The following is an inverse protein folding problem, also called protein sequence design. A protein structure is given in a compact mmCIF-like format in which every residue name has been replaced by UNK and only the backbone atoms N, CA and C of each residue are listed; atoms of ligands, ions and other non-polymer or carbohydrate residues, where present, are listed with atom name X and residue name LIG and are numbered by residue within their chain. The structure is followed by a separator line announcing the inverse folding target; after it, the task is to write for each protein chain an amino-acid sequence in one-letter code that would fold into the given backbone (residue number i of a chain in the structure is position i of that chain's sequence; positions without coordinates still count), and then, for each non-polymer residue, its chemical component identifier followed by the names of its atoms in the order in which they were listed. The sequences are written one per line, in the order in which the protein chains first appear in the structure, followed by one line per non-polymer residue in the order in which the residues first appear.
data_IF_973958543009
#
_entry.id   IF_973958543009
#
_cell.length_a   1.000
_cell.length_b   1.000
_cell.length_c   1.000
_cell.angle_alpha   90.00
_cell.angle_beta   90.00
_cell.angle_gamma   90.00
#
_symmetry.space_group_name_H-M   'P 1'
#
loop_
_entity.id
_entity.type
_entity.pdbx_description
1 polymer ?
#
# COMPACT_ATOMS: atom_id res chain seq x y z
N UNK A 1 3.21 17.31 4.11
CA UNK A 1 3.61 15.59 4.08
C UNK A 1 4.55 15.65 4.72
N UNK A 2 5.62 14.91 5.73
CA UNK A 2 6.61 14.65 6.60
C UNK A 2 7.93 13.74 4.94
N UNK A 3 8.71 14.57 4.89
CA UNK A 3 9.88 14.68 4.02
C UNK A 3 10.07 13.27 4.64
N UNK A 4 10.41 12.24 4.01
CA UNK A 4 11.40 11.06 3.98
C UNK A 4 12.65 11.16 3.87
N UNK A 5 13.29 10.90 5.25
CA UNK A 5 14.67 11.31 4.80
C UNK A 5 15.11 9.95 4.51
N UNK A 6 16.40 9.92 3.66
CA UNK A 6 17.06 8.68 3.29
C UNK A 6 18.01 8.64 2.74
N UNK A 7 19.16 7.59 2.71
CA UNK A 7 20.33 8.01 2.09
C UNK A 7 20.44 6.48 0.89
N UNK A 8 20.83 6.65 0.03
CA UNK A 8 21.13 5.29 -0.83
C UNK A 8 22.55 5.76 -1.63
N UNK A 9 23.41 4.03 -1.53
CA UNK A 9 24.76 3.98 -2.78
C UNK A 9 24.33 3.76 -4.30
N UNK A 10 25.01 4.98 -4.70
CA UNK A 10 25.43 4.95 -6.31
C UNK A 10 24.45 3.38 -6.89
N UNK A 11 25.46 2.25 -6.09
CA UNK A 11 25.24 1.06 -6.91
C UNK A 11 23.64 0.43 -6.72
N UNK A 12 23.23 1.15 -5.83
CA UNK A 12 21.82 0.33 -5.55
C UNK A 12 21.10 0.92 -6.39
N UNK A 13 21.08 2.37 -6.67
CA UNK A 13 20.58 3.04 -8.02
C UNK A 13 20.66 2.46 -9.30
N UNK A 14 22.05 1.87 -9.40
CA UNK A 14 22.37 1.04 -10.56
C UNK A 14 21.97 -0.04 -10.84
N UNK A 15 21.74 -0.71 -10.00
CA UNK A 15 20.93 -1.72 -9.71
C UNK A 15 19.53 -1.77 -10.09
N UNK A 16 18.61 -1.11 -9.77
CA UNK A 16 17.62 -0.97 -9.95
C UNK A 16 17.55 -0.63 -11.18
N UNK A 17 18.13 0.43 -12.10
CA UNK A 17 18.14 0.88 -13.17
C UNK A 17 18.77 -0.31 -14.30
N UNK A 18 19.69 -1.18 -13.63
CA UNK A 18 20.03 -2.10 -14.74
C UNK A 18 18.72 -3.26 -14.78
N UNK A 19 18.20 -3.89 -13.83
CA UNK A 19 17.38 -5.11 -13.87
C UNK A 19 16.05 -4.39 -13.76
N UNK A 20 15.55 -2.95 -13.57
CA UNK A 20 14.29 -2.55 -14.12
C UNK A 20 13.36 -3.29 -13.21
N UNK A 21 13.16 -3.36 -12.22
CA UNK A 21 12.74 -3.47 -10.73
C UNK A 21 11.99 -2.43 -10.10
N UNK A 22 10.88 -2.62 -9.80
CA UNK A 22 10.23 -1.54 -8.60
C UNK A 22 10.42 -2.77 -6.83
N UNK A 23 11.19 -2.09 -5.70
CA UNK A 23 11.47 -2.59 -4.86
C UNK A 23 10.03 -2.14 -4.07
N UNK A 24 9.26 -2.83 -3.41
CA UNK A 24 8.24 -2.89 -2.87
C UNK A 24 8.78 -3.00 -1.21
N UNK A 25 8.54 -2.20 -0.13
CA UNK A 25 9.01 -2.69 1.15
C UNK A 25 7.55 -2.28 2.13
N UNK A 26 7.22 -3.40 2.87
CA UNK A 26 6.19 -2.87 3.93
C UNK A 26 6.68 -2.53 5.37
N UNK A 27 5.61 -1.33 5.89
CA UNK A 27 6.47 -1.12 7.47
C UNK A 27 5.15 -1.15 8.52
N UNK A 28 5.18 -2.14 8.91
CA UNK A 28 3.98 -2.12 10.11
C UNK A 28 3.35 -1.28 10.76
N UNK A 29 4.34 -0.60 11.81
CA UNK A 29 4.39 0.53 12.62
C UNK A 29 3.69 1.53 11.67
N UNK A 30 4.42 2.27 10.50
CA UNK A 30 4.10 3.45 10.01
C UNK A 30 2.94 3.16 8.88
N UNK A 31 2.32 2.11 8.82
CA UNK A 31 0.84 2.25 8.18
C UNK A 31 1.09 2.01 6.11
N UNK A 32 2.39 1.41 5.60
CA UNK A 32 2.88 2.36 4.72
C UNK A 32 3.19 0.94 3.85
N UNK A 33 3.74 1.51 2.43
CA UNK A 33 3.95 0.26 1.90
C UNK A 33 4.66 1.28 0.47
N UNK A 34 5.88 1.13 0.65
CA UNK A 34 7.29 1.88 -0.39
C UNK A 34 7.18 0.98 -1.40
N UNK A 35 7.22 2.07 -2.31
CA UNK A 35 7.50 1.86 -3.87
C UNK A 35 9.16 2.41 -4.12
N UNK A 36 10.28 1.77 -4.29
CA UNK A 36 11.37 2.20 -4.85
C UNK A 36 11.65 1.66 -6.21
N UNK A 37 11.46 2.80 -7.36
CA UNK A 37 12.00 2.84 -8.45
C UNK A 37 12.95 3.50 -9.25
N UNK A 38 13.12 3.47 -10.51
CA UNK A 38 14.06 4.53 -11.37
C UNK A 38 13.03 5.28 -12.30
N UNK A 39 12.89 6.20 -12.67
CA UNK A 39 12.52 7.34 -13.57
C UNK A 39 13.17 8.71 -13.88
N UNK A 40 13.65 9.06 -15.36
CA UNK A 40 14.64 10.08 -15.69
C UNK A 40 16.01 9.80 -15.10
N UNK A 41 16.49 8.59 -15.17
CA UNK A 41 17.89 8.31 -14.15
C UNK A 41 18.11 8.96 -12.82
N UNK A 42 16.68 8.40 -12.22
CA UNK A 42 17.12 9.18 -10.76
C UNK A 42 15.92 8.25 -9.82
N UNK A 43 16.43 7.43 -8.78
CA UNK A 43 15.57 7.10 -7.93
C UNK A 43 14.24 7.50 -7.51
N UNK A 44 13.23 7.20 -7.71
CA UNK A 44 11.49 7.95 -7.20
C UNK A 44 10.87 6.72 -6.11
N UNK A 45 10.49 7.39 -5.32
CA UNK A 45 10.14 7.02 -3.91
C UNK A 45 8.13 6.99 -4.25
N UNK A 46 7.62 6.42 -3.62
CA UNK A 46 5.96 6.28 -3.59
C UNK A 46 5.92 5.20 -2.74
N UNK A 47 4.52 6.27 -1.98
CA UNK A 47 4.04 5.12 -0.71
C UNK A 47 2.41 4.98 -0.76
N UNK A 48 2.15 3.80 -0.30
CA UNK A 48 0.09 3.25 0.05
C UNK A 48 0.09 3.38 1.39
N UNK A 49 -0.45 4.27 1.80
CA UNK A 49 -1.34 3.78 3.59
C UNK A 49 -2.15 2.46 3.13
N UNK A 50 -1.53 1.71 4.29
CA UNK A 50 -2.25 0.22 3.59
C UNK A 50 -2.02 0.01 5.53
N UNK A 51 -3.31 -0.74 6.13
CA UNK A 51 -3.46 -0.91 7.39
C UNK A 51 -2.33 -1.70 7.79
N UNK A 52 -1.20 -1.45 8.51
CA UNK A 52 -0.42 -3.07 9.67
C UNK A 52 0.13 -3.93 8.08
N UNK A 53 0.47 -3.09 7.51
CA UNK A 53 1.01 -4.13 5.98
C UNK A 53 2.50 -4.94 6.59
N UNK A 54 2.08 -6.34 6.47
CA UNK A 54 2.84 -7.34 6.82
C UNK A 54 3.51 -8.06 5.81
N UNK A 55 3.71 -9.39 5.51
CA UNK A 55 4.12 -10.30 3.97
C UNK A 55 3.42 -9.78 3.09
N UNK A 56 4.83 -9.74 1.79
CA UNK A 56 3.89 -9.38 1.04
C UNK A 56 4.42 -10.78 -0.63
N UNK A 57 3.73 -10.56 -1.53
CA UNK A 57 4.10 -11.47 -2.79
C UNK A 57 3.46 -10.52 -4.46
N UNK A 58 4.76 -10.67 -4.58
CA UNK A 58 4.36 -10.16 -5.67
C UNK A 58 4.91 -10.44 -7.39
N UNK A 59 4.20 -10.61 -8.65
CA UNK A 59 5.08 -11.20 -9.61
C UNK A 59 4.58 -9.92 -10.78
N UNK A 60 4.54 -10.20 -12.09
CA UNK A 60 4.12 -9.77 -13.45
C UNK A 60 2.70 -8.97 -13.57
N UNK A 61 1.80 -9.83 -12.74
CA UNK A 61 0.88 -9.44 -12.74
C UNK A 61 -0.23 -9.10 -11.36
N UNK A 62 0.05 -9.77 -10.48
CA UNK A 62 -0.14 -9.80 -9.27
C UNK A 62 0.75 -8.78 -7.95
N UNK A 63 0.16 -8.34 -7.21
CA UNK A 63 0.51 -7.86 -6.03
C UNK A 63 -0.13 -7.69 -4.41
N UNK A 64 0.07 -9.27 -4.21
CA UNK A 64 -0.54 -9.47 -2.83
C UNK A 64 -0.14 -9.15 -1.28
N UNK A 65 -0.43 -7.94 -0.59
CA UNK A 65 -0.29 -7.55 0.68
C UNK A 65 -1.61 -8.20 2.04
N UNK A 66 -0.21 -8.66 2.62
CA UNK A 66 -1.09 -8.83 4.58
C UNK A 66 -0.82 -7.76 5.08
N UNK A 67 -2.56 -7.73 5.32
CA UNK A 67 -3.12 -6.56 6.13
C UNK A 67 -3.16 -6.98 7.49
N UNK A 68 -3.71 -6.20 8.37
CA UNK A 68 -4.21 -6.34 9.65
C UNK A 68 -4.94 -7.65 10.25
N UNK A 69 -6.17 -7.58 8.91
CA UNK A 69 -7.25 -9.01 8.63
C UNK A 69 -7.33 -8.96 7.76
N UNK A 70 -6.74 -9.04 6.76
CA UNK A 70 -7.07 -9.29 5.04
C UNK A 70 -5.89 -9.72 4.70
N UNK A 71 -6.11 -10.12 2.97
CA UNK A 71 -4.98 -10.06 2.28
C UNK A 71 -5.98 -9.15 0.92
N UNK A 72 -4.82 -8.01 0.87
CA UNK A 72 -5.51 -7.46 -0.83
C UNK A 72 -4.68 -8.15 -2.01
N UNK A 73 -5.27 -8.58 -2.83
CA UNK A 73 -4.86 -8.87 -4.41
C UNK A 73 -5.04 -7.28 -5.01
N UNK A 74 -3.68 -6.88 -5.52
CA UNK A 74 -3.73 -5.82 -6.79
C UNK A 74 -3.76 -6.11 -7.91
N UNK A 75 -4.06 -6.63 -9.07
CA UNK A 75 -3.62 -6.52 -10.01
C UNK A 75 -3.44 -5.64 -11.18
N UNK A 76 -2.15 -6.02 -11.80
CA UNK A 76 -1.85 -5.14 -12.88
C UNK A 76 -2.55 -4.48 -14.12
N UNK A 77 -3.26 -3.58 -14.01
CA UNK A 77 -4.20 -3.04 -14.90
C UNK A 77 -3.16 -2.05 -15.99
N UNK A 78 -2.54 -2.80 -17.22
CA UNK A 78 -1.71 -1.88 -17.90
C UNK A 78 -2.37 -1.09 -18.58
N UNK A 79 -3.35 -1.06 -18.88
CA UNK A 79 -3.38 -0.24 -20.04
C UNK A 79 -4.01 0.93 -19.45
N UNK A 80 -4.12 1.02 -17.68
CA UNK A 80 -5.23 2.04 -16.92
C UNK A 80 -3.36 3.10 -16.56
N UNK A 81 -2.23 2.79 -17.14
CA UNK A 81 -1.27 3.39 -17.33
C UNK A 81 -1.15 4.78 -18.43
N UNK A 82 -2.12 4.53 -19.18
CA UNK A 82 -2.09 5.45 -20.19
C UNK A 82 -2.61 6.73 -19.65
N UNK A 83 -4.05 6.51 -18.76
CA UNK A 83 -4.33 7.69 -17.88
C UNK A 83 -3.22 8.25 -16.99
N UNK A 84 -2.28 7.91 -16.72
CA UNK A 84 -1.35 8.26 -15.66
C UNK A 84 -0.12 9.52 -16.09
N UNK A 85 -0.21 10.42 -15.47
CA UNK A 85 0.40 11.50 -15.56
C UNK A 85 2.11 11.39 -14.72
N UNK A 86 3.24 11.23 -15.39
CA UNK A 86 3.53 12.12 -16.55
C UNK A 86 3.74 10.94 -17.17
N UNK A 87 3.15 11.18 -18.55
CA UNK A 87 2.68 9.78 -19.48
C UNK A 87 3.72 8.40 -19.55
N UNK A 88 4.96 8.99 -19.71
CA UNK A 88 5.71 8.12 -19.87
C UNK A 88 6.50 6.82 -18.13
N UNK A 89 6.40 7.99 -17.35
CA UNK A 89 6.66 7.37 -16.25
C UNK A 89 6.04 6.30 -15.39
N UNK A 90 5.16 5.36 -15.68
CA UNK A 90 4.64 4.03 -15.28
C UNK A 90 4.74 3.09 -15.92
N UNK A 91 5.54 2.30 -15.59
CA UNK A 91 5.08 0.80 -16.72
C UNK A 91 4.17 -0.23 -16.38
N UNK A 92 3.75 -0.05 -14.99
CA UNK A 92 2.68 -1.13 -14.68
C UNK A 92 1.79 -0.46 -13.78
N UNK A 93 0.74 0.00 -13.50
CA UNK A 93 -0.40 0.19 -12.78
C UNK A 93 -1.00 -1.11 -11.85
N UNK A 94 -0.97 -1.25 -10.61
CA UNK A 94 -1.68 -1.91 -9.53
C UNK A 94 -2.88 -1.21 -8.63
N UNK A 95 -4.12 -2.05 -9.37
CA UNK A 95 -5.34 -1.49 -8.57
C UNK A 95 -5.98 -2.81 -7.85
N UNK A 96 -6.80 -2.37 -6.90
CA UNK A 96 -6.96 -3.45 -5.99
C UNK A 96 -8.29 -4.70 -7.34
N UNK A 97 -7.76 -5.33 -7.01
CA UNK A 97 -8.92 -6.70 -7.48
C UNK A 97 -9.84 -7.83 -6.84
N UNK A 98 -8.75 -8.01 -5.46
CA UNK A 98 -10.17 -8.63 -4.41
C UNK A 98 -9.51 -8.20 -3.14
N UNK A 99 -10.09 -8.40 -2.33
CA UNK A 99 -9.79 -8.09 -0.57
C UNK A 99 -10.53 -9.21 0.18
N UNK A 100 -9.51 -10.11 0.15
CA UNK A 100 -9.97 -11.31 0.93
C UNK A 100 -9.92 -11.49 2.67
N UNK A 101 -10.64 -11.46 3.46
CA UNK A 101 -11.41 -10.94 4.95
C UNK A 101 -10.54 -12.24 5.57
N UNK A 102 -9.06 -12.48 6.42
CA UNK A 102 -9.01 -13.36 7.28
C UNK A 102 -9.20 -13.97 8.49
N UNK A 103 -9.11 -12.60 9.10
CA UNK A 103 -9.57 -11.58 10.23
C UNK A 103 -7.54 -11.62 10.87
N UNK A 104 -7.89 -11.26 12.25
CA UNK A 104 -6.46 -10.94 12.21
C UNK A 104 -5.23 -12.20 12.85
N UNK A 105 -4.65 -12.60 11.99
CA UNK A 105 -3.61 -14.08 11.67
C UNK A 105 -2.90 -13.62 11.64
N UNK A 106 -2.11 -12.21 11.71
CA UNK A 106 -0.95 -11.95 11.75
C UNK A 106 0.23 -12.61 10.45
N UNK A 107 0.10 -12.12 9.11
CA UNK A 107 0.39 -12.87 7.90
C UNK A 107 1.90 -12.46 8.12
N UNK A 108 2.67 -13.37 8.45
CA UNK A 108 4.15 -13.36 8.39
C UNK A 108 4.85 -13.08 6.92
N UNK A 109 4.91 -13.83 6.27
CA UNK A 109 5.35 -13.59 5.13
C UNK A 109 4.50 -14.63 3.74
N UNK A 110 4.63 -14.10 2.87
CA UNK A 110 4.02 -14.81 1.55
C UNK A 110 4.71 -15.59 0.30
N UNK A 111 4.00 -16.87 -0.59
CA UNK A 111 4.49 -17.30 -1.40
C UNK A 111 3.54 -17.70 -2.32
N UNK A 112 3.88 -17.31 -3.47
CA UNK A 112 2.60 -17.93 -4.57
C UNK A 112 3.39 -19.42 -5.00
N UNK A 113 2.60 -20.12 -5.54
CA UNK A 113 3.41 -21.38 -6.59
C UNK A 113 1.51 -21.76 -6.62
N UNK A 114 1.36 -23.12 -6.47
CA UNK A 114 0.11 -23.83 -7.12
C UNK A 114 -1.28 -22.75 -6.93
N UNK A 115 -0.89 -22.81 -5.08
CA UNK A 115 -1.41 -21.55 -4.85
C UNK A 115 -0.90 -20.03 -4.07
N UNK A 116 -1.93 -19.55 -3.59
CA UNK A 116 -1.52 -18.33 -2.94
C UNK A 116 -0.51 -18.84 -1.39
N UNK A 117 0.69 -19.12 -0.67
CA UNK A 117 0.57 -19.79 0.49
C UNK A 117 1.04 -18.76 1.67
N UNK A 118 0.60 -18.68 2.83
CA UNK A 118 0.71 -17.17 3.34
C UNK A 118 0.95 -18.12 5.03
N UNK A 119 2.09 -17.53 5.81
CA UNK A 119 2.35 -17.87 7.14
C UNK A 119 1.36 -17.01 7.92
N UNK A 120 0.25 -17.92 8.66
CA UNK A 120 -0.58 -17.71 9.81
C UNK A 120 0.25 -17.98 11.33
N UNK A 121 0.84 -17.03 12.03
CA UNK A 121 1.48 -16.88 12.74
C UNK A 121 1.04 -17.30 13.88
N UNK A 122 -0.57 -16.49 14.10
CA UNK A 122 -1.26 -16.73 14.80
C UNK A 122 -2.20 -18.06 15.64
N UNK A 123 -1.99 -18.73 14.49
CA UNK A 123 -2.53 -20.12 14.26
C UNK A 123 -1.72 -21.12 14.07
N UNK A 124 -0.22 -20.44 13.72
CA UNK A 124 0.92 -21.75 13.99
C UNK A 124 0.90 -22.45 13.04
N UNK A 125 0.72 -22.10 11.82
CA UNK A 125 0.49 -22.57 10.39
C UNK A 125 0.49 -22.32 9.40
N UNK A 126 0.49 -22.68 8.38
CA UNK A 126 0.77 -22.46 6.46
C UNK A 126 -0.82 -22.49 6.41
N UNK A 127 -1.27 -21.36 5.74
CA UNK A 127 -2.31 -21.07 5.56
C UNK A 127 -2.52 -20.84 3.74
N UNK A 128 -3.66 -21.02 3.07
CA UNK A 128 -3.61 -20.81 1.76
C UNK A 128 -5.43 -20.41 1.47
N UNK A 129 -5.84 -19.49 0.41
CA UNK A 129 -7.22 -18.82 0.42
C UNK A 129 -8.02 -19.52 -0.02
N UNK A 130 -9.25 -19.63 0.10
CA UNK A 130 -10.61 -20.35 -0.23
C UNK A 130 -11.92 -19.62 -0.07
N UNK A 131 -12.25 -19.51 -1.09
CA UNK A 131 -13.83 -18.18 -1.41
C UNK A 131 -14.65 -18.31 -0.32
N UNK A 132 -14.99 -19.66 0.48
CA UNK A 132 -16.14 -19.70 1.57
C UNK A 132 -15.28 -20.18 2.93
N UNK A 133 -14.42 -19.43 2.95
CA UNK A 133 -13.60 -19.62 4.68
C UNK A 133 -12.89 -18.36 5.14
N UNK A 134 -11.91 -17.88 6.03
CA UNK A 134 -11.21 -17.33 6.35
C UNK A 134 -9.98 -17.27 5.82
N UNK A 135 -9.53 -18.86 5.90
CA UNK A 135 -8.45 -19.55 5.07
C UNK A 135 -8.37 -20.96 5.17
N UNK A 136 -7.78 -21.86 4.23
CA UNK A 136 -7.69 -23.07 4.42
C UNK A 136 -6.17 -23.19 4.75
N UNK A 137 -6.05 -24.47 6.08
CA UNK A 137 -5.33 -24.73 6.46
C UNK A 137 -4.62 -25.49 5.67
N UNK A 138 -3.16 -25.44 5.34
CA UNK A 138 -2.33 -25.96 4.38
C UNK A 138 -1.74 -27.22 5.08
N UNK A 139 -0.84 -26.69 6.24
CA UNK A 139 0.39 -27.46 6.91
C UNK A 139 0.18 -26.88 8.62
N UNK A 140 0.49 -27.63 9.41
CA UNK A 140 0.63 -27.34 11.05
C UNK A 140 2.24 -27.82 11.34
N UNK A 141 2.70 -27.38 11.91
CA UNK A 141 3.92 -28.48 12.84
C UNK A 141 3.01 -29.22 13.71
N UNK A 142 3.85 -30.65 13.54
CA UNK A 142 3.55 -31.82 14.41
C UNK A 142 3.58 -31.53 16.20
N UNK A 143 4.20 -30.89 16.56
CA UNK A 143 4.08 -30.74 18.04
C UNK A 143 2.88 -29.29 18.54
N UNK A 144 2.31 -28.47 17.21
CA UNK A 144 0.97 -27.74 17.63
C UNK A 144 0.07 -28.73 17.82
N UNK A 145 -0.56 -29.14 19.04
CA UNK A 145 -1.26 -29.82 19.44
C UNK A 145 -2.78 -29.67 18.57
N UNK A 146 -3.14 -28.42 18.77
CA UNK A 146 -4.61 -27.63 18.53
C UNK A 146 -3.86 -26.10 17.45
N UNK A 147 -5.04 -26.31 16.64
CA UNK A 147 -5.17 -24.94 15.77
C UNK A 147 -6.01 -24.46 16.91
N UNK A 148 -5.50 -22.72 17.47
CA UNK A 148 -6.09 -22.24 18.64
C UNK A 148 -5.27 -20.28 17.60
N UNK A 149 -6.19 -19.56 17.62
CA UNK A 149 -5.78 -18.18 17.10
C UNK A 149 -4.86 -17.72 18.92
N UNK A 150 -4.19 -17.92 18.73
CA UNK A 150 -2.72 -17.81 19.50
C UNK A 150 -1.07 -18.26 18.97
N UNK A 151 -0.40 -17.29 18.87
CA UNK A 151 1.08 -17.39 18.36
C UNK A 151 1.65 -18.52 20.00
N UNK A 152 2.19 -19.49 19.59
CA UNK A 152 2.58 -20.72 20.18
C UNK A 152 4.18 -20.59 19.62
N UNK A 153 4.40 -20.90 18.86
CA UNK A 153 5.64 -20.81 18.07
C UNK A 153 7.01 -19.73 17.67
N UNK A 154 5.32 -19.14 17.26
CA UNK A 154 6.08 -18.42 15.78
C UNK A 154 6.66 -18.33 14.77
N UNK A 155 5.58 -19.20 13.67
CA UNK A 155 5.75 -19.89 12.80
C UNK A 155 5.92 -18.49 11.69
N UNK A 156 6.91 -18.02 10.91
CA UNK A 156 7.54 -16.29 10.92
C UNK A 156 7.71 -16.38 9.13
N UNK A 157 7.98 -18.13 8.51
CA UNK A 157 8.60 -17.92 7.32
C UNK A 157 8.69 -19.16 6.61
N UNK A 158 8.45 -18.92 4.89
CA UNK A 158 8.18 -20.09 4.23
C UNK A 158 8.63 -19.81 3.18
N UNK A 159 8.94 -21.27 2.26
CA UNK A 159 10.24 -20.98 1.66
C UNK A 159 9.36 -22.28 0.34
N UNK A 160 9.26 -22.34 -1.00
CA UNK A 160 8.08 -22.94 -1.81
C UNK A 160 9.82 -23.95 -2.73
N UNK A 161 9.47 -25.45 -2.84
CA UNK A 161 9.98 -25.89 -3.96
C UNK A 161 8.91 -26.85 -5.14
N UNK A 162 9.18 -26.46 -6.05
CA UNK A 162 8.36 -27.46 -7.09
C UNK A 162 6.85 -26.55 -6.82
N UNK A 163 7.08 -25.11 -6.68
CA UNK A 163 5.33 -24.93 -6.34
C UNK A 163 4.44 -24.85 -5.13
N UNK A 164 5.40 -25.20 -3.83
CA UNK A 164 4.79 -25.75 -2.77
C UNK A 164 5.21 -26.16 -1.69
N UNK A 165 4.77 -25.71 -0.30
CA UNK A 165 5.41 -25.12 0.47
C UNK A 165 6.76 -26.21 1.15
N UNK A 166 7.90 -26.17 1.40
CA UNK A 166 8.90 -26.85 1.41
C UNK A 166 9.68 -26.75 2.65
N UNK A 167 9.89 -26.18 2.93
CA UNK A 167 10.68 -25.28 4.05
C UNK A 167 10.02 -24.15 5.12
N UNK A 168 9.79 -23.70 6.37
CA UNK A 168 9.35 -23.36 7.40
C UNK A 168 10.22 -23.02 7.93
N UNK A 169 10.24 -21.34 8.57
CA UNK A 169 11.12 -21.34 9.79
C UNK A 169 10.09 -20.95 10.99
N UNK A 170 10.23 -21.10 12.41
CA UNK A 170 9.87 -20.67 13.41
C UNK A 170 10.76 -20.15 14.54
N UNK A 171 10.07 -19.35 15.60
CA UNK A 171 11.49 -19.35 17.06
C UNK A 171 11.12 -20.22 17.75
N UNK A 172 10.64 -20.88 17.88
CA UNK A 172 10.77 -22.27 18.93
C UNK A 172 10.04 -23.56 18.34
N UNK A 173 10.11 -24.61 19.25
CA UNK A 173 9.10 -25.83 18.87
C UNK A 173 8.02 -25.63 19.68
N UNK A 174 7.58 -24.47 20.59
CA UNK A 174 6.54 -24.40 21.48
C UNK A 174 5.31 -24.76 21.06
N UNK A 175 4.13 -25.54 22.06
CA UNK A 175 3.22 -25.17 22.15
C UNK A 175 2.04 -24.71 23.23
N UNK A 176 2.71 -23.42 23.89
CA UNK A 176 1.91 -22.92 24.78
C UNK A 176 2.27 -21.26 24.13
N UNK A 177 1.07 -20.51 24.68
CA UNK A 177 1.27 -19.64 24.00
C UNK A 177 1.97 -18.50 24.53
N UNK A 178 2.71 -18.04 23.56
CA UNK A 178 4.00 -17.03 23.39
C UNK A 178 4.90 -17.72 23.82
N UNK A 179 5.25 -18.76 23.83
CA UNK A 179 6.20 -20.04 24.37
C UNK A 179 7.41 -19.50 23.66
N UNK A 180 8.05 -19.17 22.59
CA UNK A 180 8.82 -18.81 21.49
C UNK A 180 9.60 -17.77 22.52
N UNK A 181 9.20 -16.52 23.18
CA UNK A 181 9.71 -15.33 23.61
C UNK A 181 10.77 -16.01 24.70
N UNK A 182 10.91 -16.97 25.22
CA UNK A 182 11.87 -17.37 26.33
C UNK A 182 12.72 -18.08 25.77
N UNK A 183 12.85 -18.59 24.33
CA UNK A 183 13.84 -19.16 23.88
C UNK A 183 13.94 -18.30 22.13
N UNK A 184 13.89 -17.07 22.10
CA UNK A 184 14.01 -16.57 21.29
C UNK A 184 15.63 -16.51 20.35
N UNK A 185 16.33 -16.51 21.53
CA UNK A 185 18.26 -16.42 21.33
C UNK A 185 18.34 -17.37 20.55
N UNK A 186 17.77 -18.64 20.77
CA UNK A 186 18.47 -19.87 20.40
C UNK A 186 17.11 -21.52 20.58
N UNK A 187 16.22 -21.05 20.31
CA UNK A 187 15.06 -21.76 20.13
C UNK A 187 14.01 -22.07 18.57
N UNK A 188 15.15 -21.13 17.95
CA UNK A 188 14.47 -21.41 16.40
C UNK A 188 15.05 -22.15 15.55
N UNK A 189 14.00 -22.91 14.64
CA UNK A 189 13.75 -24.05 13.81
C UNK A 189 13.76 -23.48 12.58
N UNK A 190 14.13 -24.46 11.51
CA UNK A 190 14.01 -24.79 10.07
C UNK A 190 13.57 -26.09 9.85
N UNK A 191 12.59 -25.90 9.19
CA UNK A 191 11.45 -26.93 9.15
C UNK A 191 11.26 -27.83 7.91
N UNK A 192 11.64 -28.90 7.68
CA UNK A 192 11.04 -29.33 6.29
C UNK A 192 9.24 -29.85 6.66
N UNK A 193 8.84 -28.95 5.55
CA UNK A 193 7.39 -28.49 5.04
C UNK A 193 6.89 -30.78 5.26
N UNK A 194 7.66 -31.04 4.47
CA UNK A 194 7.03 -32.52 3.69
C UNK A 194 7.59 -33.84 4.75
N UNK A 195 8.33 -33.58 4.88
CA UNK A 195 8.70 -34.48 5.82
C UNK A 195 8.43 -34.61 7.78
N UNK A 196 7.67 -33.71 7.62
CA UNK A 196 7.98 -32.97 9.03
C UNK A 196 8.80 -33.22 10.37
N UNK A 197 10.33 -32.43 10.18
CA UNK A 197 11.51 -32.86 10.37
C UNK A 197 11.65 -30.93 10.56
N UNK A 198 12.89 -31.49 11.58
CA UNK A 198 13.94 -29.97 11.96
C UNK A 198 15.10 -30.53 11.40
N UNK A 199 15.62 -29.43 10.44
CA UNK A 199 16.57 -29.97 9.85
C UNK A 199 17.48 -28.76 10.22
N UNK A 200 17.61 -27.69 10.91
CA UNK A 200 18.73 -27.01 11.30
C UNK A 200 17.53 -26.10 12.87
N UNK A 201 18.39 -26.55 14.20
CA UNK A 201 18.25 -25.94 15.56
C UNK A 201 18.73 -25.06 15.89
N UNK A 202 18.62 -24.43 17.49
CA UNK A 202 19.26 -23.53 17.70
C UNK A 202 19.63 -22.46 16.89
N UNK A 203 18.79 -21.61 16.48
CA UNK A 203 18.79 -20.69 15.83
C UNK A 203 18.20 -19.47 16.52
N UNK A 204 18.86 -18.32 16.15
CA UNK A 204 18.83 -17.29 16.87
C UNK A 204 17.26 -16.53 15.50
N UNK A 205 16.55 -16.61 16.22
CA UNK A 205 14.86 -15.99 15.28
C UNK A 205 15.18 -16.06 14.23
N UNK A 206 15.12 -17.51 13.19
CA UNK A 206 15.22 -17.52 11.97
C UNK A 206 13.81 -16.68 11.04
N UNK A 207 14.44 -16.35 10.09
CA UNK A 207 13.44 -15.94 9.24
C UNK A 207 13.53 -16.11 7.38
N UNK A 208 12.66 -16.22 6.93
CA UNK A 208 12.51 -15.86 5.36
C UNK A 208 13.11 -17.09 4.64
N UNK A 209 13.31 -18.40 4.89
CA UNK A 209 14.09 -19.37 4.13
C UNK A 209 13.83 -19.10 2.81
N UNK A 210 14.42 -19.43 1.78
CA UNK A 210 14.48 -19.33 0.40
C UNK A 210 14.94 -20.35 -0.70
N UNK A 211 14.45 -21.08 -1.53
CA UNK A 211 14.95 -21.59 -1.76
C UNK A 211 15.38 -21.15 -3.43
N UNK A 212 17.13 -20.82 -3.64
CA UNK A 212 17.86 -19.89 -4.89
C UNK A 212 18.55 -20.78 -5.45
N UNK A 213 18.79 -21.34 -6.88
CA UNK A 213 20.29 -21.69 -7.46
C UNK A 213 20.61 -22.82 -6.63
N UNK A 214 19.56 -23.88 -6.45
CA UNK A 214 19.72 -25.10 -5.79
C UNK A 214 20.51 -25.36 -4.29
N UNK A 215 20.18 -24.09 -3.74
CA UNK A 215 20.70 -23.69 -2.11
C UNK A 215 19.40 -23.47 -0.93
N UNK A 216 19.19 -23.73 -0.25
CA UNK A 216 18.55 -23.19 1.02
C UNK A 216 19.14 -21.84 1.89
N UNK A 217 18.53 -20.73 1.82
CA UNK A 217 19.03 -19.48 2.21
C UNK A 217 18.23 -19.11 3.54
N UNK A 218 18.85 -18.89 4.58
CA UNK A 218 17.82 -18.15 5.58
C UNK A 218 18.46 -16.99 6.06
N UNK A 219 17.50 -16.35 6.57
CA UNK A 219 17.86 -15.55 7.95
C UNK A 219 17.91 -15.65 9.00
N UNK A 220 19.31 -15.17 9.64
CA UNK A 220 19.20 -15.36 11.54
C UNK A 220 19.35 -14.03 11.98
N UNK A 221 18.06 -13.63 12.42
CA UNK A 221 17.65 -12.30 12.45
C UNK A 221 18.36 -11.61 13.83
N UNK A 222 18.11 -12.60 14.60
CA UNK A 222 19.04 -12.29 16.46
C UNK A 222 20.42 -12.10 16.05
N UNK A 223 21.13 -12.65 15.00
CA UNK A 223 22.36 -12.54 14.72
C UNK A 223 22.70 -11.40 13.38
N UNK A 224 21.70 -11.08 13.06
CA UNK A 224 21.99 -10.07 11.97
C UNK A 224 22.74 -10.26 10.55
N UNK A 225 22.48 -12.09 10.11
CA UNK A 225 22.94 -12.62 8.99
C UNK A 225 22.15 -12.98 8.26
N UNK A 226 22.93 -12.95 6.55
CA UNK A 226 22.44 -14.45 6.14
C UNK A 226 23.14 -15.16 5.88
N UNK A 227 22.40 -16.42 5.38
CA UNK A 227 23.29 -17.56 5.75
C UNK A 227 22.59 -18.45 4.83
N UNK A 228 23.52 -19.72 4.45
CA UNK A 228 22.96 -20.74 3.24
C UNK A 228 23.24 -22.36 4.11
N UNK A 229 22.21 -22.72 3.84
CA UNK A 229 22.41 -24.54 4.19
C UNK A 229 22.69 -25.63 2.55
N UNK A 230 23.52 -26.04 3.04
CA UNK A 230 24.26 -26.94 2.24
C UNK A 230 23.63 -28.57 2.34
N UNK A 231 22.51 -28.75 1.05
CA UNK A 231 21.91 -30.29 1.81
C UNK A 231 23.12 -31.15 1.31
N UNK A 232 24.33 -30.74 0.68
CA UNK A 232 25.03 -32.61 0.31
C UNK A 232 25.93 -32.62 1.87
N UNK A 233 26.55 -31.29 2.34
CA UNK A 233 26.82 -31.60 3.53
C UNK A 233 26.40 -31.18 4.96
N UNK A 234 25.16 -30.63 4.95
CA UNK A 234 24.37 -30.41 6.08
C UNK A 234 24.74 -29.49 7.05
N UNK A 235 25.97 -29.09 6.11
CA UNK A 235 26.38 -27.52 7.49
C UNK A 235 25.59 -26.27 6.48
N UNK A 236 26.03 -24.97 7.74
CA UNK A 236 25.04 -23.64 7.25
C UNK A 236 26.54 -23.05 7.39
N UNK A 237 26.79 -22.17 6.37
CA UNK A 237 28.01 -21.09 6.25
C UNK A 237 26.76 -19.42 6.04
N UNK A 238 27.60 -18.38 7.23
CA UNK A 238 27.10 -16.76 6.99
C UNK A 238 27.81 -16.06 6.10
N UNK A 239 27.29 -15.77 5.37
CA UNK A 239 27.42 -15.40 3.64
C UNK A 239 27.49 -14.06 4.16
N UNK A 240 27.00 -13.31 5.00
CA UNK A 240 27.34 -11.88 5.22
C UNK A 240 26.48 -11.48 6.37
N UNK A 241 27.52 -10.14 7.25
CA UNK A 241 26.73 -9.87 8.69
C UNK A 241 26.18 -8.32 8.32
N UNK A 242 24.67 -8.11 8.46
CA UNK A 242 24.10 -7.10 7.92
C UNK A 242 23.85 -5.99 9.15
N UNK A 243 23.92 -4.53 8.92
CA UNK A 243 23.71 -3.43 10.19
C UNK A 243 22.71 -3.37 10.80
N UNK A 244 21.59 -4.96 11.20
CA UNK A 244 20.60 -4.74 12.06
C UNK A 244 19.99 -6.11 11.75
N UNK A 245 18.60 -5.77 12.53
CA UNK A 245 17.58 -7.28 12.78
C UNK A 245 16.97 -7.84 10.87
N UNK A 246 17.45 -8.58 10.43
CA UNK A 246 17.30 -9.44 9.45
C UNK A 246 15.81 -9.40 8.83
N UNK A 247 14.82 -9.05 7.63
CA UNK A 247 13.72 -9.26 7.34
C UNK A 247 13.65 -9.56 5.93
N UNK A 248 12.27 -10.01 5.26
CA UNK A 248 12.36 -9.94 4.16
C UNK A 248 13.99 -10.44 3.00
N UNK A 249 13.89 -11.66 2.56
CA UNK A 249 14.92 -12.22 1.83
C UNK A 249 13.84 -12.07 -0.09
N UNK A 250 14.75 -11.35 -0.81
CA UNK A 250 14.31 -11.68 -2.23
C UNK A 250 15.52 -11.83 -2.98
N UNK A 251 16.29 -12.71 -4.20
CA UNK A 251 17.04 -12.76 -5.01
C UNK A 251 16.56 -12.69 -6.35
N UNK A 252 17.50 -11.88 -7.03
CA UNK A 252 17.20 -12.23 -8.52
C UNK A 252 18.82 -12.10 -9.09
N UNK A 253 19.16 -12.34 -10.14
CA UNK A 253 20.18 -13.16 -10.91
C UNK A 253 21.13 -13.64 -9.79
N UNK A 254 22.66 -12.44 -9.63
CA UNK A 254 23.54 -13.24 -8.45
C UNK A 254 23.00 -12.36 -6.85
N UNK A 255 22.00 -12.07 -7.22
CA UNK A 255 21.98 -10.63 -5.56
C UNK A 255 20.84 -11.38 -4.88
N UNK A 256 21.21 -10.98 -3.92
CA UNK A 256 20.23 -11.04 -2.56
C UNK A 256 19.67 -9.59 -2.23
N UNK A 257 18.72 -9.42 -2.02
CA UNK A 257 18.32 -8.13 -1.15
C UNK A 257 17.73 -8.40 0.23
N UNK A 258 18.11 -7.89 0.90
CA UNK A 258 17.80 -8.15 2.69
C UNK A 258 17.25 -7.21 3.19
N UNK A 259 16.09 -6.69 3.35
CA UNK A 259 15.59 -5.98 4.75
C UNK A 259 16.33 -6.40 5.81
N UNK A 260 16.12 -4.73 6.57
CA UNK A 260 16.70 -4.72 7.98
C UNK A 260 16.15 -3.64 8.61
N UNK A 261 16.07 -4.21 10.10
CA UNK A 261 15.51 -3.39 10.80
C UNK A 261 15.78 -2.34 11.71
N UNK A 262 15.95 -1.09 12.30
CA UNK A 262 16.39 -0.89 13.66
C UNK A 262 15.71 -1.19 14.94
N UNK A 263 16.02 -2.20 15.55
CA UNK A 263 15.84 -3.29 16.46
C UNK A 263 15.75 -2.23 17.87
N UNK A 264 14.81 -1.82 18.53
CA UNK A 264 15.50 -1.29 20.28
C UNK A 264 15.30 -2.46 20.84
N UNK A 265 15.73 -2.11 21.93
CA UNK A 265 15.92 -2.93 23.12
C UNK A 265 14.89 -2.89 24.00
N UNK A 266 13.83 -4.29 23.40
CA UNK A 266 12.18 -4.26 24.06
C UNK A 266 12.35 -5.42 25.16
N UNK A 267 11.35 -5.80 25.69
CA UNK A 267 11.04 -7.13 26.30
C UNK A 267 11.38 -8.19 25.13
N UNK A 268 10.75 -8.13 24.47
CA UNK A 268 10.98 -9.22 23.68
C UNK A 268 12.39 -9.23 22.14
N UNK A 269 12.90 -8.22 22.44
CA UNK A 269 14.47 -8.15 21.55
C UNK A 269 15.37 -8.21 22.52
N UNK A 270 15.28 -8.04 23.87
CA UNK A 270 16.34 -8.27 25.02
C UNK A 270 17.73 -9.27 25.11
N UNK A 271 18.40 -9.52 25.30
CA UNK A 271 19.43 -10.72 24.85
C UNK A 271 20.29 -11.21 24.20
N UNK A 272 19.23 -10.56 22.67
CA UNK A 272 20.01 -10.39 21.40
C UNK A 272 21.44 -10.51 20.80
N UNK A 273 21.97 -10.93 19.85
CA UNK A 273 23.18 -10.79 19.81
C UNK A 273 23.45 -9.33 18.81
N UNK A 274 22.09 -9.10 17.99
CA UNK A 274 21.89 -7.85 17.30
C UNK A 274 21.92 -6.79 18.03
N UNK A 275 21.27 -6.66 18.93
CA UNK A 275 21.27 -5.39 20.32
C UNK A 275 22.26 -4.72 20.87
N UNK A 276 23.79 -6.07 20.75
CA UNK A 276 24.97 -5.18 20.82
C UNK A 276 25.75 -4.10 19.66
N UNK A 277 25.35 -4.05 18.54
CA UNK A 277 25.88 -3.47 17.46
C UNK A 277 25.30 -2.32 17.76
N UNK A 278 26.75 -1.19 17.75
CA UNK A 278 26.67 -0.16 17.77
C UNK A 278 25.70 0.94 17.57
N UNK A 279 25.52 1.00 16.48
CA UNK A 279 24.76 1.67 14.86
C UNK A 279 23.79 0.32 14.59
N UNK A 280 22.44 0.10 14.77
CA UNK A 280 21.85 -0.40 13.93
C UNK A 280 20.72 0.65 12.71
N UNK A 281 20.34 0.21 11.75
CA UNK A 281 20.09 0.84 10.38
C UNK A 281 18.58 0.09 10.28
N UNK A 282 18.00 1.19 9.69
CA UNK A 282 16.49 0.09 8.86
C UNK A 282 16.72 1.03 6.75
N UNK A 283 16.28 -0.41 6.37
CA UNK A 283 16.29 -0.64 4.92
C UNK A 283 16.98 -1.37 4.11
N UNK A 284 16.92 -1.57 3.02
CA UNK A 284 17.29 -2.70 2.25
C UNK A 284 18.64 -2.72 1.69
N UNK A 285 19.65 -3.87 1.95
CA UNK A 285 20.97 -3.93 1.37
C UNK A 285 21.11 -5.13 0.38
N UNK A 286 22.01 -4.86 -0.63
CA UNK A 286 22.05 -5.65 -1.75
C UNK A 286 23.49 -6.69 -1.19
N UNK A 287 23.35 -7.68 -1.21
CA UNK A 287 24.22 -8.78 -1.40
C UNK A 287 24.66 -9.56 -2.36
N UNK A 288 25.72 -9.40 -2.90
CA UNK A 288 26.53 -10.28 -4.22
C UNK A 288 26.84 -11.82 -3.32
N UNK A 289 25.91 -13.05 -3.74
CA UNK A 289 25.90 -14.25 -3.14
C UNK A 289 26.80 -15.00 -3.79
N UNK A 290 27.63 -14.28 -4.45
CA UNK A 290 28.84 -15.16 -5.17
C UNK A 290 29.69 -14.88 -4.35
N UNK A 291 30.17 -13.15 -4.70
CA UNK A 291 31.57 -12.37 -3.51
C UNK A 291 31.37 -12.57 -2.54
N UNK A 292 30.09 -12.64 -1.89
CA UNK A 292 29.49 -13.00 -0.48
C UNK A 292 30.52 -11.60 0.39
N UNK A 293 29.49 -10.08 -0.70
CA UNK A 293 29.79 -8.91 0.13
C UNK A 293 28.80 -8.24 -0.20
N UNK A 294 28.28 -7.29 0.70
CA UNK A 294 27.20 -5.80 0.22
C UNK A 294 27.95 -5.43 -0.65
N UNK A 295 27.04 -5.00 -1.89
CA UNK A 295 27.39 -4.07 -2.84
C UNK A 295 26.70 -3.08 -3.19
N UNK A 296 25.17 -2.68 -2.07
CA UNK A 296 24.81 -1.44 -2.19
C UNK A 296 23.75 -1.63 -1.07
N UNK A 297 23.28 -0.47 -0.70
CA UNK A 297 21.88 -0.10 -0.14
C UNK A 297 21.07 0.95 -0.20
N UNK A 298 19.68 0.96 0.39
CA UNK A 298 19.11 2.30 0.62
C UNK A 298 18.24 2.18 2.45
N UNK A 299 19.17 2.93 2.91
CA UNK A 299 18.64 3.36 4.54
C UNK A 299 17.84 4.38 4.60
N UNK A 300 16.73 3.97 5.08
CA UNK A 300 15.95 5.33 5.89
C UNK A 300 16.44 6.10 7.28
N UNK A 301 16.99 7.22 7.29
CA UNK A 301 17.55 7.93 8.23
C UNK A 301 16.73 8.26 9.65
N UNK A 302 15.61 8.47 9.41
CA UNK A 302 14.30 9.04 10.18
C UNK A 302 13.06 8.38 9.50
N UNK A 303 12.27 8.53 10.45
CA UNK A 303 11.09 8.29 10.76
C UNK A 303 10.62 6.82 10.38
N UNK A 304 11.43 5.77 9.68
CA UNK A 304 11.13 4.70 9.49
C UNK A 304 12.22 3.81 10.23
N UNK A 305 11.67 3.08 11.51
CA UNK A 305 12.82 2.43 12.20
C UNK A 305 12.69 0.77 12.52
N UNK A 306 10.96 0.03 11.46
CA UNK A 306 10.87 -1.02 11.12
C UNK A 306 9.72 -1.39 9.96
N UNK A 307 10.97 -2.17 9.47
CA UNK A 307 10.39 -2.70 7.74
C UNK A 307 10.00 -4.38 8.21
N UNK A 308 9.02 -4.78 7.47
CA UNK A 308 8.35 -6.19 8.19
C UNK A 308 8.47 -7.08 6.68
N UNK A 309 8.86 -6.96 5.42
CA UNK A 309 8.47 -7.70 4.43
C UNK A 309 9.15 -6.57 2.71
N UNK A 310 9.64 -7.09 1.99
CA UNK A 310 10.20 -6.91 0.99
C UNK A 310 9.54 -7.56 -0.30
N UNK A 311 9.05 -7.18 -1.73
CA UNK A 311 8.91 -7.84 -2.77
C UNK A 311 9.57 -7.04 -3.97
N UNK A 312 9.79 -7.92 -5.25
CA UNK A 312 10.21 -7.43 -6.35
C UNK A 312 8.59 -6.86 -7.54
N UNK A 313 8.67 -5.87 -7.93
CA UNK A 313 7.75 -5.70 -8.84
C UNK A 313 8.39 -5.78 -10.12
N UNK A 314 8.45 -6.38 -11.06
CA UNK A 314 9.18 -6.63 -12.83
C UNK A 314 9.31 -5.72 -13.10
N UNK A 315 8.85 -4.55 -12.89
CA UNK A 315 8.73 -2.91 -13.73
C UNK A 315 9.88 -2.22 -13.20
N UNK A 316 10.13 -1.03 -13.67
CA UNK A 316 11.05 -0.11 -13.26
C UNK A 316 10.69 1.24 -12.65
N UNK A 317 9.32 1.35 -12.74
CA UNK A 317 8.03 2.67 -12.13
C UNK A 317 6.91 1.81 -12.01
N UNK A 318 6.05 1.66 -10.98
CA UNK A 318 4.98 0.87 -11.02
C UNK A 318 4.02 2.14 -10.25
N UNK A 319 2.96 2.41 -10.29
CA UNK A 319 1.96 3.39 -9.78
C UNK A 319 0.79 2.12 -9.30
N UNK A 320 0.27 2.62 -7.42
CA UNK A 320 -0.68 1.86 -6.73
C UNK A 320 -1.40 2.65 -6.90
N UNK A 321 -2.80 2.20 -6.56
CA UNK A 321 -4.02 3.16 -5.85
C UNK A 321 -4.83 2.26 -5.02
N UNK A 322 -5.42 2.57 -4.16
CA UNK A 322 -6.37 2.16 -3.04
C UNK A 322 -8.58 1.86 -4.06
N UNK A 323 -9.03 1.58 -3.23
CA UNK A 323 -10.01 1.45 -3.81
C UNK A 323 -11.11 2.67 -4.15
N UNK A 324 -10.45 3.50 -3.79
CA UNK A 324 -11.03 5.09 -3.80
C UNK A 324 -10.52 5.72 -4.89
N UNK A 325 -9.45 4.98 -5.13
CA UNK A 325 -9.05 5.66 -6.70
C UNK A 325 -10.44 5.36 -7.79
N UNK A 326 -10.93 6.39 -8.89
CA UNK A 326 -11.79 6.32 -10.40
C UNK A 326 -10.96 5.50 -11.16
N UNK A 327 -9.76 4.95 -11.50
CA UNK A 327 -9.12 3.91 -12.31
C UNK A 327 -10.01 2.71 -12.01
N UNK A 328 -10.03 2.09 -10.45
CA UNK A 328 -10.99 1.10 -9.81
C UNK A 328 -12.37 1.00 -10.32
N UNK A 329 -13.13 2.37 -11.01
CA UNK A 329 -14.16 2.15 -11.75
C UNK A 329 -14.50 1.39 -12.86
N UNK A 330 -13.48 1.54 -13.69
CA UNK A 330 -13.31 2.18 -15.38
C UNK A 330 -12.31 0.97 -15.80
N UNK A 331 -11.44 0.29 -14.81
CA UNK A 331 -10.63 -0.81 -15.50
C UNK A 331 -10.78 -1.98 -15.37
N UNK A 332 -10.77 -2.82 -16.11
CA UNK A 332 -11.24 -4.30 -16.13
C UNK A 332 -10.34 -4.97 -16.37
N UNK A 333 -10.51 -6.44 -15.69
CA UNK A 333 -9.58 -7.78 -16.18
C UNK A 333 -10.77 -8.58 -16.26
N UNK A 334 -10.83 -9.45 -17.68
CA UNK A 334 -11.65 -9.94 -18.38
C UNK A 334 -10.83 -11.73 -18.77
N UNK A 335 -11.22 -12.56 -18.46
CA UNK A 335 -11.13 -14.18 -18.57
C UNK A 335 -10.67 -14.39 -19.81
N UNK A 336 -11.18 -13.97 -20.78
CA UNK A 336 -11.66 -13.90 -22.49
C UNK A 336 -10.01 -13.64 -23.26
N UNK A 337 -9.97 -14.95 -24.11
CA UNK A 337 -9.34 -13.90 -25.33
C UNK A 337 -9.91 -13.23 -26.35
N UNK A 338 -10.95 -12.77 -26.24
CA UNK A 338 -12.23 -12.18 -27.10
C UNK A 338 -11.40 -10.49 -27.03
N UNK A 339 -10.76 -10.46 -28.07
CA UNK A 339 -9.87 -9.44 -28.64
C UNK A 339 -10.74 -8.47 -29.17
N UNK A 340 -12.54 -8.59 -29.12
CA UNK A 340 -13.88 -7.89 -29.69
C UNK A 340 -14.10 -6.52 -28.59
N UNK A 341 -13.63 -6.79 -27.30
CA UNK A 341 -13.37 -5.69 -26.37
C UNK A 341 -11.82 -4.83 -26.76
N UNK A 342 -11.78 -4.42 -27.57
CA UNK A 342 -10.61 -3.50 -28.04
C UNK A 342 -10.78 -1.79 -27.61
N UNK A 343 -12.01 -1.31 -27.70
CA UNK A 343 -12.16 0.11 -27.65
C UNK A 343 -13.15 -0.07 -26.52
N UNK A 344 -13.17 0.32 -25.46
CA UNK A 344 -13.70 1.30 -24.42
C UNK A 344 -14.73 2.33 -25.45
N UNK A 345 -15.90 2.27 -25.63
CA UNK A 345 -17.08 3.17 -26.57
C UNK A 345 -16.19 4.30 -25.95
N UNK A 346 -15.50 5.10 -26.42
CA UNK A 346 -15.68 6.69 -27.11
C UNK A 346 -16.42 7.67 -25.81
N UNK A 347 -17.68 7.28 -26.15
CA UNK A 347 -18.89 7.95 -26.07
C UNK A 347 -19.36 7.12 -25.05
N UNK A 348 -19.18 5.47 -23.82
CA UNK A 348 -20.17 5.13 -23.10
C UNK A 348 -20.42 5.53 -21.79
N UNK A 349 -21.25 6.36 -21.52
CA UNK A 349 -21.59 7.21 -20.52
C UNK A 349 -20.62 8.01 -19.69
N UNK A 350 -20.85 9.30 -20.35
CA UNK A 350 -20.64 10.31 -19.60
C UNK A 350 -21.65 10.52 -18.41
N UNK A 351 -21.10 10.09 -17.17
CA UNK A 351 -21.44 10.06 -15.82
C UNK A 351 -21.74 11.50 -15.65
N UNK A 352 -22.27 11.95 -14.05
CA UNK A 352 -22.95 12.97 -13.81
C UNK A 352 -21.08 13.71 -13.44
N UNK A 353 -20.41 12.69 -12.98
CA UNK A 353 -18.90 13.04 -12.37
C UNK A 353 -18.12 13.24 -13.44
N UNK A 354 -18.26 12.69 -14.73
CA UNK A 354 -16.84 12.91 -16.11
C UNK A 354 -17.55 13.96 -16.63
N UNK A 355 -18.95 14.54 -16.48
CA UNK A 355 -18.89 15.91 -17.20
C UNK A 355 -19.15 17.55 -16.48
N UNK A 356 -18.99 16.35 -15.07
CA UNK A 356 -18.64 17.83 -13.80
C UNK A 356 -17.04 18.16 -14.15
N UNK A 357 -16.22 17.23 -13.96
CA UNK A 357 -14.76 17.70 -13.97
C UNK A 357 -14.43 18.02 -15.64
N UNK A 358 -14.92 17.97 -16.65
CA UNK A 358 -15.03 18.83 -18.10
C UNK A 358 -15.07 20.12 -17.57
N UNK A 359 -16.44 20.16 -17.25
CA UNK A 359 -16.83 21.67 -16.76
C UNK A 359 -16.04 22.09 -16.22
N UNK A 360 -15.75 21.89 -14.44
CA UNK A 360 -14.48 22.49 -14.23
C UNK A 360 -13.21 23.00 -14.60
N UNK A 361 -12.63 22.06 -15.73
CA UNK A 361 -11.47 22.31 -16.13
C UNK A 361 -11.58 23.73 -17.26
N UNK A 362 -13.33 23.63 -18.18
CA UNK A 362 -13.39 24.71 -18.72
C UNK A 362 -13.87 26.34 -17.98
N UNK A 363 -13.79 26.25 -16.69
CA UNK A 363 -14.60 26.82 -16.09
C UNK A 363 -13.02 27.88 -15.38
N UNK A 364 -12.36 26.77 -15.23
CA UNK A 364 -10.78 27.18 -14.53
C UNK A 364 -10.12 28.01 -16.21
N UNK A 365 -10.38 27.42 -16.97
CA UNK A 365 -9.62 28.45 -18.60
C UNK A 365 -10.83 29.25 -18.81
N UNK A 366 -11.83 30.18 -18.01
CA UNK A 366 -12.51 31.17 -18.28
C UNK A 366 -13.58 31.00 -19.11
N UNK A 367 -13.41 29.19 -19.88
CA UNK A 367 -14.40 29.44 -20.57
C UNK A 367 -16.01 29.16 -19.83
N UNK A 368 -16.35 29.77 -19.01
CA UNK A 368 -17.61 29.69 -18.42
C UNK A 368 -19.10 29.24 -18.99
N UNK A 369 -19.62 29.72 -20.06
CA UNK A 369 -20.38 29.48 -20.74
C UNK A 369 -20.69 28.33 -21.13
N UNK A 370 -19.40 27.27 -21.73
CA UNK A 370 -19.13 26.07 -21.86
C UNK A 370 -19.46 25.42 -20.92
N UNK A 371 -18.69 25.60 -19.49
CA UNK A 371 -18.81 24.73 -18.18
C UNK A 371 -19.91 24.54 -17.71
N UNK A 372 -20.95 25.79 -18.00
CA UNK A 372 -22.10 25.66 -17.45
C UNK A 372 -23.44 24.60 -18.63
N UNK A 373 -23.27 24.61 -19.94
CA UNK A 373 -23.53 23.47 -20.67
C UNK A 373 -22.97 22.14 -20.41
N UNK A 374 -21.93 22.07 -20.07
CA UNK A 374 -21.77 20.65 -19.04
C UNK A 374 -22.04 20.07 -17.55
N UNK A 375 -22.11 21.46 -16.76
CA UNK A 375 -22.58 21.06 -15.98
C UNK A 375 -24.34 20.37 -15.74
N UNK A 376 -24.98 21.70 -16.91
CA UNK A 376 -26.12 21.07 -17.08
C UNK A 376 -26.20 19.54 -17.39
N UNK A 377 -25.42 19.28 -18.68
CA UNK A 377 -25.52 17.68 -18.74
C UNK A 377 -25.23 17.00 -17.76
N UNK A 378 -24.38 17.11 -17.12
CA UNK A 378 -24.01 16.52 -15.56
C UNK A 378 -25.49 15.77 -15.13
N UNK A 379 -26.61 17.58 -14.96
CA UNK A 379 -27.58 17.33 -13.97
C UNK A 379 -28.54 16.47 -14.74
N UNK A 380 -28.28 16.31 -16.23
CA UNK A 380 -29.51 15.82 -16.65
C UNK A 380 -28.58 13.98 -17.06
N UNK A 381 -28.02 14.11 -15.80
CA UNK A 381 -27.11 12.45 -15.70
C UNK A 381 -27.55 12.26 -14.57
N UNK A 382 -27.41 12.99 -13.17
CA UNK A 382 -27.87 12.97 -12.00
C UNK A 382 -28.75 14.65 -11.28
N UNK A 383 -29.53 14.44 -11.73
CA UNK A 383 -30.43 15.63 -11.11
C UNK A 383 -29.91 16.55 -9.66
N UNK A 384 -29.31 15.46 -8.47
CA UNK A 384 -29.12 15.55 -7.25
C UNK A 384 -27.45 15.62 -7.38
N UNK A 385 -26.59 15.82 -8.31
CA UNK A 385 -25.48 15.73 -8.09
C UNK A 385 -24.98 17.31 -7.54
N UNK A 386 -24.68 17.01 -6.20
CA UNK A 386 -24.69 18.58 -5.63
C UNK A 386 -23.26 19.35 -6.57
N UNK A 387 -21.66 18.84 -6.66
CA UNK A 387 -20.67 19.56 -7.21
C UNK A 387 -21.25 20.18 -8.36
N UNK A 388 -22.06 19.47 -9.18
CA UNK A 388 -22.22 20.43 -10.55
C UNK A 388 -23.19 21.21 -10.61
N UNK A 389 -24.10 21.36 -9.20
CA UNK A 389 -25.18 22.26 -9.10
C UNK A 389 -24.48 23.99 -8.21
N UNK A 390 -23.40 23.12 -7.19
CA UNK A 390 -23.00 24.30 -6.48
C UNK A 390 -21.80 25.23 -7.68
N UNK A 391 -21.18 24.29 -8.59
CA UNK A 391 -20.05 25.19 -9.38
C UNK A 391 -21.08 26.02 -10.24
N UNK A 392 -21.89 25.18 -10.84
CA UNK A 392 -23.07 25.98 -11.99
C UNK A 392 -23.51 27.32 -11.37
N UNK A 393 -23.81 27.27 -10.48
CA UNK A 393 -24.22 28.70 -9.31
C UNK A 393 -23.74 29.91 -9.53
N UNK A 394 -22.27 29.49 -9.10
CA UNK A 394 -20.78 29.63 -9.27
C UNK A 394 -20.67 30.50 -10.16
N UNK A 395 -20.50 30.10 -11.59
CA UNK A 395 -20.23 30.10 -12.59
C UNK A 395 -21.00 30.88 -13.18
N UNK A 396 -22.51 31.12 -13.08
CA UNK A 396 -23.60 31.86 -13.37
C UNK A 396 -23.36 32.90 -12.75
N UNK A 397 -23.16 33.21 -11.31
CA UNK A 397 -22.81 34.41 -10.88
C UNK A 397 -21.91 35.44 -10.93
N UNK A 398 -20.94 34.65 -11.79
CA UNK A 398 -20.24 35.22 -12.15
C UNK A 398 -19.77 36.05 -13.62
N UNK A 399 -20.65 35.32 -14.19
CA UNK A 399 -21.29 35.74 -15.36
C UNK A 399 -22.37 37.06 -14.98
N UNK A 400 -22.96 37.19 -13.79
CA UNK A 400 -23.62 38.48 -13.58
C UNK A 400 -25.57 37.62 -13.90
N UNK A 401 -25.58 36.09 -14.25
CA UNK A 401 -26.79 35.70 -14.40
C UNK A 401 -27.43 35.64 -13.38
N UNK A 402 -27.81 36.48 -11.96
CA UNK A 402 -28.24 36.26 -10.43
C UNK A 402 -29.62 35.65 -10.83
N UNK A 403 -29.99 35.77 -11.29
CA UNK A 403 -31.72 34.80 -10.98
C UNK A 403 -31.56 33.26 -11.67
N UNK A 404 -30.57 33.09 -12.56
CA UNK A 404 -30.47 31.28 -12.82
C UNK A 404 -29.20 31.08 -11.47
N UNK A 405 -28.60 31.51 -11.54
CA UNK A 405 -27.29 31.51 -10.27
C UNK A 405 -28.18 31.04 -8.69
N UNK A 406 -28.96 31.96 -8.82
CA UNK A 406 -30.71 31.60 -6.88
C UNK A 406 -30.88 30.26 -7.03
N UNK A 407 -31.81 30.37 -8.81
CA UNK A 407 -32.29 29.45 -8.18
C UNK A 407 -31.78 27.88 -8.87
N UNK A 408 -30.61 27.57 -9.22
CA UNK A 408 -29.44 26.22 -8.59
C UNK A 408 -28.64 26.02 -7.61
N UNK A 409 -28.75 27.39 -7.14
CA UNK A 409 -27.88 26.98 -5.55
C UNK A 409 -28.96 26.99 -4.54
N UNK A 410 -29.96 27.31 -4.71
CA UNK A 410 -31.49 26.61 -3.83
C UNK A 410 -31.67 25.45 -4.25
N UNK A 411 -31.40 24.97 -5.25
CA UNK A 411 -31.71 23.43 -5.51
C UNK A 411 -30.31 22.82 -4.69
N UNK A 412 -29.08 23.32 -4.84
CA UNK A 412 -28.08 22.59 -3.93
C UNK A 412 -28.53 22.45 -2.62
N UNK A 413 -28.69 23.14 -2.17
CA UNK A 413 -29.09 23.45 -0.87
C UNK A 413 -29.98 22.84 -0.21
N UNK A 414 -31.63 22.01 -1.42
CA UNK A 414 -32.19 20.94 -0.79
C UNK A 414 -31.37 19.65 -0.99
N UNK A 415 -30.06 19.32 -1.26
CA UNK A 415 -29.69 18.54 -0.97
C UNK A 415 -28.76 18.15 -0.02
N UNK A 416 -27.74 19.70 0.15
CA UNK A 416 -27.26 19.65 1.24
C UNK A 416 -27.48 20.97 1.77
N UNK A 417 -28.24 20.94 2.74
CA UNK A 417 -28.17 22.21 3.76
C UNK A 417 -27.21 22.44 4.80
N UNK A 418 -26.38 21.58 4.75
CA UNK A 418 -25.10 22.40 5.57
C UNK A 418 -23.61 23.15 5.11
N UNK A 419 -23.45 23.16 3.91
CA UNK A 419 -22.63 23.70 3.47
C UNK A 419 -22.87 25.24 3.12
N UNK A 420 -22.03 25.54 4.09
CA UNK A 420 -21.61 27.57 4.49
C UNK A 420 -21.47 28.37 3.32
N UNK A 421 -20.60 27.83 2.20
CA UNK A 421 -20.42 28.45 1.09
C UNK A 421 -21.59 28.55 0.16
N UNK A 422 -22.65 27.64 0.13
CA UNK A 422 -23.83 28.17 -0.94
C UNK A 422 -24.62 29.50 -0.10
N UNK A 423 -24.51 29.35 1.07
CA UNK A 423 -25.23 30.27 1.92
C UNK A 423 -24.74 32.01 1.38
N UNK A 424 -22.91 31.21 1.62
CA UNK A 424 -22.22 32.63 1.07
C UNK A 424 -22.75 33.25 -0.04
N UNK A 425 -22.91 32.30 -1.00
CA UNK A 425 -22.75 32.39 -2.43
C UNK A 425 -24.43 33.53 -2.98
N UNK A 426 -25.44 32.28 -2.12
CA UNK A 426 -26.67 33.28 -2.27
C UNK A 426 -26.80 34.43 -1.13
N UNK A 427 -26.04 34.87 -0.24
CA UNK A 427 -26.12 35.98 0.16
C UNK A 427 -25.48 37.05 -0.51
N UNK A 428 -24.29 36.92 -1.48
CA UNK A 428 -23.58 38.08 -2.39
C UNK A 428 -24.53 37.91 -3.55
N UNK A 429 -25.35 36.95 -4.01
CA UNK A 429 -26.38 37.07 -4.82
C UNK A 429 -27.34 37.97 -4.46
N UNK A 430 -27.99 38.17 -3.61
CA UNK A 430 -29.21 39.29 -2.74
C UNK A 430 -28.96 40.32 -2.65
N UNK A 431 -26.88 40.78 -2.38
CA UNK A 431 -26.44 42.07 -1.70
C UNK A 431 -26.60 42.69 -3.03
N UNK A 432 -25.75 41.59 -4.54
CA UNK A 432 -25.67 42.24 -5.64
C UNK A 432 -27.00 42.62 -6.10
N UNK A 433 -27.95 42.13 -6.05
CA UNK A 433 -29.51 42.59 -6.34
C UNK A 433 -30.41 43.31 -4.97
N UNK A 434 -29.78 44.47 -4.33
CA UNK A 434 -30.09 45.42 -3.47
C UNK A 434 -30.83 44.58 -2.56
N UNK A 435 -31.04 43.28 -2.47
CA UNK A 435 -32.05 42.52 -1.63
C UNK A 435 -31.73 42.44 0.13
N UNK A 436 -31.17 43.65 0.40
CA UNK A 436 -30.46 43.65 1.55
C UNK A 436 -30.99 42.54 3.16
N UNK A 437 -32.97 42.25 3.12
CA UNK A 437 -33.02 41.72 3.95
C UNK A 437 -31.72 40.43 3.49
N UNK A 438 -33.10 40.07 2.52
CA UNK A 438 -32.35 38.50 2.07
C UNK A 438 -30.66 38.04 2.28
N UNK A 439 -30.06 38.96 1.81
CA UNK A 439 -28.99 39.36 2.20
C UNK A 439 -28.07 38.95 3.29
N UNK A 440 -28.54 39.74 4.32
CA UNK A 440 -28.47 39.35 5.63
C UNK A 440 -28.89 38.07 6.15
N UNK A 441 -30.45 37.49 5.99
CA UNK A 441 -30.43 36.20 6.00
C UNK A 441 -29.32 35.02 5.82
N UNK A 442 -29.23 34.80 4.47
CA UNK A 442 -28.24 34.29 3.90
C UNK A 442 -26.24 33.99 4.75
N UNK A 443 -26.12 35.09 4.66
CA UNK A 443 -24.71 35.44 5.39
C UNK A 443 -24.73 35.60 6.64
N UNK A 444 -25.12 35.58 7.26
CA UNK A 444 -25.68 34.73 8.69
C UNK A 444 -25.62 33.43 9.27
N UNK A 445 -26.95 32.75 8.27
CA UNK A 445 -26.85 31.38 8.17
C UNK A 445 -25.38 30.05 7.74
N UNK A 446 -24.19 31.29 6.59
CA UNK A 446 -23.30 30.99 6.06
C UNK A 446 -22.18 31.01 7.47
N UNK A 447 -22.89 31.98 8.09
CA UNK A 447 -21.67 32.47 9.53
C UNK A 447 -21.76 31.64 10.74
N UNK A 448 -22.72 30.91 10.76
CA UNK A 448 -23.26 30.01 11.29
C UNK A 448 -23.03 29.08 11.52
N UNK A 449 -22.97 28.16 9.98
CA UNK A 449 -22.50 26.86 9.75
C UNK A 449 -21.30 27.01 9.84
N UNK A 450 -20.26 27.96 9.06
CA UNK A 450 -19.06 28.14 9.59
C UNK A 450 -18.05 29.48 9.73
N UNK A 451 -17.98 29.85 10.54
CA UNK A 451 -17.56 30.86 12.04
C UNK A 451 -16.18 31.52 11.06
N UNK A 452 -15.09 30.66 10.16
CA UNK A 452 -14.19 31.01 9.40
C UNK A 452 -14.60 31.74 8.36
N UNK A 453 -15.69 31.80 7.80
CA UNK A 453 -15.88 32.27 6.56
C UNK A 453 -16.04 33.92 6.82
N UNK A 454 -14.68 34.55 6.51
CA UNK A 454 -13.90 36.26 7.02
C UNK A 454 -15.12 36.82 5.78
N UNK A 455 -15.42 36.49 4.61
CA UNK A 455 -16.13 37.27 3.42
C UNK A 455 -17.30 37.20 3.91
N UNK A 456 -18.49 36.69 4.17
CA UNK A 456 -19.70 36.48 4.95
C UNK A 456 -19.34 37.75 6.20
N UNK A 457 -18.39 37.35 7.04
CA UNK A 457 -18.77 38.21 7.73
C UNK A 457 -18.36 40.15 7.65
N UNK A 458 -17.48 40.04 6.93
CA UNK A 458 -17.27 41.32 6.32
C UNK A 458 -18.25 41.69 5.76
N UNK A 459 -19.03 41.01 4.55
CA UNK A 459 -20.37 41.60 3.91
C UNK A 459 -21.58 41.85 4.82
N UNK A 460 -21.63 41.13 5.96
CA UNK A 460 -22.63 41.50 6.81
C UNK A 460 -22.21 42.92 7.32
N UNK A 461 -21.17 42.51 8.02
CA UNK A 461 -20.59 44.04 8.51
C UNK A 461 -20.81 45.06 8.19
N UNK A 462 -21.15 45.80 6.68
CA UNK A 462 -21.10 46.36 5.55
C UNK A 462 -22.28 46.64 5.78
N UNK A 463 -22.97 45.50 4.95
CA UNK A 463 -24.53 45.76 5.39
C UNK A 463 -24.95 46.14 6.37
N UNK A 464 -25.08 45.80 7.83
CA UNK A 464 -25.19 46.47 8.72
C UNK A 464 -24.78 47.49 9.08
N UNK A 465 -23.71 48.27 8.36
CA UNK A 465 -23.14 49.71 9.00
C UNK A 465 -23.74 51.01 7.81
N UNK A 466 -24.85 50.41 6.81
CA UNK A 466 -25.55 51.27 6.07
C UNK A 466 -27.15 50.69 6.43
#
# INVERSE_FOLDING_TARGET
MATINYEYSQSFFEILNRYKFTLAISTYNSNQVFLLGTYNNKLTIDYKTIKRPMGMYSDAKSFYIGEKNSIYHFANFIAATEKLEPKDKYNACFLPLNIHNTGMIDIHEMAKGDDLYFVNTKFSCISTLKDDVSFKVYWKPWFISKLEPVDKCHLNGIALYNNKPKYATALSTTDTPLGWKKYKADGGVLIDVTENKIILDKLSMPHSPKIYANALFYLESGKGTLNVYDFKTKKTATIVKLPGFTRGLRFFDRFALVGVSKVRESATFSGLEITKLEKRVCGVWVVDIISKKIVGFFEFKEGIDEIFDITLLPYPQVAMYGLDNELVDYSYILDNEDSSISEIPKDSIQTAYSLHEKAKELYDKGEKEKAIELYKKSLEKDENFFPSLHLMGVALKDLGRLDEAEEVLLKALEKDASVAEVYNILGNIYYEKNETEKAKKYLKKAYELDKNLKEAKKLLNKINKK
#
